data_IF_725513564461
#
_entry.id   IF_725513564461
#
_cell.length_a   1.000
_cell.length_b   1.000
_cell.length_c   1.000
_cell.angle_alpha   90.00
_cell.angle_beta   90.00
_cell.angle_gamma   90.00
#
_symmetry.space_group_name_H-M   'P 1'
#
loop_
_entity.id
_entity.type
_entity.pdbx_description
1 polymer ?
#
# COMPACT_ATOMS: atom_id res chain seq x y z
N UNK A 1 5.26 -6.02 -21.79
CA UNK A 1 5.77 -5.58 -20.50
C UNK A 1 4.44 -5.00 -19.64
N UNK A 2 4.57 -6.10 -18.56
CA UNK A 2 3.68 -5.51 -17.13
C UNK A 2 4.30 -3.66 -16.42
N UNK A 3 3.09 -3.60 -16.07
CA UNK A 3 2.62 -2.10 -15.45
C UNK A 3 2.42 -2.29 -13.92
N UNK A 4 2.79 -2.09 -13.06
CA UNK A 4 2.22 -1.73 -11.40
C UNK A 4 2.14 -0.06 -11.56
N UNK A 5 1.16 -0.04 -10.15
CA UNK A 5 1.17 1.12 -9.33
C UNK A 5 2.61 1.10 -8.24
N UNK A 6 2.59 2.34 -7.98
CA UNK A 6 3.73 2.37 -7.11
C UNK A 6 3.37 2.25 -5.18
N UNK A 7 2.21 2.12 -5.18
CA UNK A 7 2.07 1.29 -4.23
C UNK A 7 1.72 -0.19 -4.03
N UNK A 8 1.65 -0.90 -5.61
CA UNK A 8 2.27 -2.40 -5.45
C UNK A 8 3.91 -2.61 -5.47
N UNK A 9 4.29 -1.34 -5.99
CA UNK A 9 5.52 -1.55 -6.00
C UNK A 9 6.23 -1.51 -4.51
N UNK A 10 5.56 -0.36 -3.38
CA UNK A 10 6.05 -0.79 -1.69
C UNK A 10 5.83 -1.57 -1.37
N UNK A 11 4.66 -2.41 -1.26
CA UNK A 11 4.34 -3.68 -0.74
C UNK A 11 4.97 -4.80 -1.32
N UNK A 12 5.61 -4.96 -2.75
CA UNK A 12 6.68 -5.71 -3.15
C UNK A 12 7.99 -5.46 -2.12
N UNK A 13 8.24 -4.23 -2.46
CA UNK A 13 9.80 -4.10 -1.36
C UNK A 13 9.63 -4.16 0.25
N UNK A 14 8.45 -3.95 1.07
CA UNK A 14 8.05 -4.43 1.91
C UNK A 14 8.18 -5.70 2.52
N UNK A 15 8.19 -6.80 1.08
CA UNK A 15 8.42 -7.96 1.42
C UNK A 15 9.75 -8.80 1.35
N UNK A 16 10.33 -7.78 0.81
CA UNK A 16 11.66 -8.81 1.01
C UNK A 16 12.41 -9.00 2.01
N UNK A 17 12.54 -10.06 2.31
CA UNK A 17 13.85 -10.87 2.90
C UNK A 17 14.94 -10.26 3.53
N UNK A 18 15.34 -9.70 4.34
CA UNK A 18 15.95 -8.96 5.00
C UNK A 18 17.49 -10.50 5.55
N UNK A 19 16.98 -11.39 5.71
CA UNK A 19 17.30 -12.75 6.64
C UNK A 19 18.39 -13.32 6.05
N UNK A 20 18.04 -13.18 4.29
CA UNK A 20 18.57 -14.38 3.22
C UNK A 20 19.92 -13.47 2.81
N UNK A 21 19.99 -12.66 2.63
CA UNK A 21 21.42 -11.95 2.46
C UNK A 21 22.56 -11.51 3.57
N UNK A 22 23.91 -11.43 3.58
CA UNK A 22 24.77 -10.54 4.07
C UNK A 22 24.27 -9.16 3.86
N UNK A 23 25.06 -8.21 4.61
CA UNK A 23 24.92 -6.77 5.08
C UNK A 23 25.71 -5.85 3.78
N UNK A 24 24.83 -5.24 3.47
CA UNK A 24 25.00 -4.57 1.85
C UNK A 24 26.50 -4.03 1.76
N UNK A 25 27.29 -3.89 1.20
CA UNK A 25 28.48 -2.98 0.99
C UNK A 25 28.26 -1.72 0.60
N UNK A 26 29.01 -0.88 1.79
CA UNK A 26 28.58 1.02 1.81
C UNK A 26 28.44 1.36 0.21
N UNK A 27 29.29 0.89 -0.35
CA UNK A 27 29.17 1.25 -1.35
C UNK A 27 28.19 1.25 -2.50
N UNK A 28 26.71 0.51 -2.33
CA UNK A 28 25.67 0.55 -2.93
C UNK A 28 24.32 1.75 -2.93
N UNK A 29 24.70 2.32 -1.74
CA UNK A 29 23.73 3.55 -1.15
C UNK A 29 24.67 4.74 -2.33
N UNK A 30 24.21 5.01 -3.60
CA UNK A 30 24.37 6.14 -4.77
C UNK A 30 24.64 7.59 -4.13
N UNK A 31 25.97 7.45 -3.12
CA UNK A 31 26.49 8.79 -2.73
C UNK A 31 25.60 9.32 -1.68
N UNK A 32 24.83 8.89 -1.44
CA UNK A 32 23.80 9.67 -0.01
C UNK A 32 24.03 9.17 1.01
N UNK A 33 24.25 10.38 2.21
CA UNK A 33 24.12 10.09 3.34
C UNK A 33 23.07 9.86 3.96
N UNK A 34 22.97 8.76 4.31
CA UNK A 34 21.50 7.99 5.15
C UNK A 34 21.82 7.80 6.70
N UNK A 35 22.88 8.12 7.06
CA UNK A 35 23.28 7.89 8.56
C UNK A 35 22.11 7.73 9.39
N UNK A 36 20.52 8.63 9.60
CA UNK A 36 20.05 8.70 10.21
C UNK A 36 18.92 7.21 9.95
N UNK A 37 18.92 6.42 9.50
CA UNK A 37 18.47 5.20 9.13
C UNK A 37 19.37 3.85 9.50
N UNK A 38 18.81 3.46 10.06
CA UNK A 38 19.30 2.17 10.80
C UNK A 38 20.06 0.72 9.54
N UNK A 39 20.60 0.30 10.66
CA UNK A 39 21.35 -0.91 9.32
C UNK A 39 20.24 -1.54 8.40
N UNK A 40 19.39 -1.99 9.12
CA UNK A 40 18.15 -2.71 8.82
C UNK A 40 17.66 -1.90 7.61
N UNK A 41 17.29 -0.74 7.76
CA UNK A 41 16.28 0.52 6.64
C UNK A 41 17.64 0.32 5.36
N UNK A 42 19.06 0.42 5.98
CA UNK A 42 20.14 0.98 4.95
C UNK A 42 19.95 -0.80 4.19
N UNK A 43 20.32 -1.67 4.72
CA UNK A 43 20.54 -2.71 4.36
C UNK A 43 19.12 -3.14 3.01
N UNK A 44 17.69 -2.93 3.46
CA UNK A 44 16.63 -2.84 2.95
C UNK A 44 16.65 -1.71 1.23
N UNK A 45 17.13 -0.61 1.88
CA UNK A 45 17.65 -0.10 0.90
C UNK A 45 18.40 -0.42 -0.14
N UNK A 46 19.66 -0.88 0.24
CA UNK A 46 20.28 -1.24 -0.83
C UNK A 46 20.14 -2.66 -1.82
N UNK A 47 19.22 -3.46 -1.23
CA UNK A 47 18.70 -4.51 -1.61
C UNK A 47 17.54 -4.08 -2.54
N UNK A 48 17.07 -3.46 -2.39
CA UNK A 48 15.82 -2.68 -3.36
C UNK A 48 16.80 -1.98 -5.02
N UNK A 49 18.13 -1.04 -4.62
CA UNK A 49 18.46 -0.49 -5.26
C UNK A 49 19.27 -1.61 -6.30
N UNK A 50 19.54 -2.63 -5.63
CA UNK A 50 20.47 -3.78 -6.37
C UNK A 50 19.28 -4.38 -7.26
N UNK A 51 18.08 -4.88 -6.77
CA UNK A 51 17.14 -5.51 -7.35
C UNK A 51 16.28 -4.67 -8.82
N UNK A 52 16.23 -3.30 -8.46
CA UNK A 52 15.95 -2.42 -9.75
C UNK A 52 16.95 -2.63 -10.66
N UNK A 53 18.28 -2.38 -10.16
CA UNK A 53 19.47 -2.44 -11.36
C UNK A 53 19.65 -3.63 -12.05
N UNK A 54 18.97 -4.90 -11.55
CA UNK A 54 19.39 -6.15 -11.80
C UNK A 54 18.60 -6.49 -13.07
N UNK A 55 19.26 -7.26 -14.53
CA UNK A 55 18.80 -8.05 -15.49
C UNK A 55 17.91 -9.13 -15.06
N UNK A 56 18.14 -9.74 -14.07
CA UNK A 56 18.04 -10.88 -13.48
C UNK A 56 17.37 -10.66 -11.91
N UNK A 57 16.16 -10.97 -11.39
CA UNK A 57 15.90 -11.12 -9.89
C UNK A 57 15.40 -12.50 -9.15
N UNK A 58 16.25 -13.01 -8.90
CA UNK A 58 16.07 -14.48 -8.12
C UNK A 58 14.96 -14.41 -7.22
N UNK A 59 13.63 -14.58 -7.09
CA UNK A 59 12.67 -14.28 -6.53
C UNK A 59 12.56 -14.92 -5.14
N UNK A 60 12.94 -16.16 -5.04
CA UNK A 60 13.17 -17.01 -4.44
C UNK A 60 14.00 -16.63 -3.47
N UNK A 61 15.28 -16.28 -3.21
CA UNK A 61 16.25 -15.42 -2.79
C UNK A 61 15.80 -14.48 -1.86
N UNK A 62 15.10 -13.29 -2.71
CA UNK A 62 15.00 -12.47 -2.05
C UNK A 62 13.55 -12.02 -1.46
N UNK A 63 12.45 -12.17 -1.74
CA UNK A 63 11.16 -12.26 -1.60
C UNK A 63 10.56 -13.05 -0.80
N UNK A 64 9.91 -12.64 0.22
CA UNK A 64 8.64 -13.78 0.79
C UNK A 64 7.91 -13.61 0.02
N UNK A 65 6.83 -14.29 -0.34
CA UNK A 65 5.28 -14.25 -1.18
C UNK A 65 4.38 -13.34 -0.58
N UNK A 66 4.26 -12.70 -1.80
CA UNK A 66 3.04 -11.78 -0.78
C UNK A 66 1.80 -12.87 -0.11
N UNK A 67 1.84 -12.37 0.84
CA UNK A 67 0.42 -13.43 1.48
C UNK A 67 -0.90 -12.64 1.11
N UNK A 68 -1.67 -13.60 0.74
CA UNK A 68 -3.42 -13.29 0.22
C UNK A 68 -3.78 -12.40 1.21
N UNK A 69 -4.29 -11.02 1.17
CA UNK A 69 -4.92 -10.25 2.16
C UNK A 69 -6.06 -11.91 2.27
N UNK A 70 -6.71 -11.57 3.90
CA UNK A 70 -7.89 -11.95 4.38
C UNK A 70 -8.95 -11.22 4.37
N UNK A 71 -10.10 -11.51 3.86
CA UNK A 71 -10.91 -10.54 4.00
C UNK A 71 -11.45 -10.01 5.06
N UNK A 72 -11.37 -8.72 6.01
CA UNK A 72 -11.68 -8.21 7.26
C UNK A 72 -13.23 -7.71 7.58
N UNK A 73 -13.73 -8.05 6.23
CA UNK A 73 -15.34 -7.79 6.59
C UNK A 73 -15.50 -6.91 6.90
N UNK A 74 -14.33 -5.54 6.61
CA UNK A 74 -14.72 -4.24 6.79
C UNK A 74 -15.15 -3.65 6.20
N UNK A 75 -14.79 -3.30 4.64
CA UNK A 75 -15.13 -2.50 3.80
C UNK A 75 -16.18 -3.65 2.74
N UNK A 76 -16.42 -2.87 1.64
CA UNK A 76 -17.58 -2.83 0.64
C UNK A 76 -16.77 -3.34 -0.16
N UNK A 77 -15.49 -3.35 -0.90
CA UNK A 77 -14.67 -3.84 -1.87
C UNK A 77 -13.22 -4.32 -0.69
N UNK A 78 -13.51 -5.85 -0.29
CA UNK A 78 -12.84 -6.46 0.24
C UNK A 78 -11.33 -6.20 -0.21
N UNK A 79 -10.24 -6.97 0.83
CA UNK A 79 -8.86 -6.34 0.55
C UNK A 79 -8.77 -7.40 -0.69
N UNK A 80 -7.51 -6.47 -1.77
CA UNK A 80 -7.16 -7.96 -2.91
C UNK A 80 -5.71 -7.73 -2.81
N UNK A 81 -5.67 -9.19 -3.80
CA UNK A 81 -4.05 -9.14 -3.85
C UNK A 81 -4.01 -7.94 -4.96
N UNK A 82 -2.70 -7.11 -5.12
CA UNK A 82 -2.52 -6.22 -6.09
C UNK A 82 -2.26 -6.74 -7.48
N UNK A 83 -2.50 -6.38 -8.39
CA UNK A 83 -2.89 -6.80 -9.74
C UNK A 83 -1.38 -5.79 -10.40
N UNK A 84 -1.04 -6.83 -11.90
CA UNK A 84 -0.51 -6.08 -12.53
C UNK A 84 -1.19 -5.87 -14.28
N UNK A 85 -0.67 -4.84 -14.96
CA UNK A 85 -1.65 -4.67 -16.01
C UNK A 85 -0.41 -4.69 -17.36
N UNK A 86 -0.72 -5.12 -18.74
CA UNK A 86 -0.45 -4.86 -19.80
C UNK A 86 -0.61 -3.50 -20.59
N UNK A 87 -1.41 -3.48 -20.40
CA UNK A 87 -1.68 -1.53 -20.62
C UNK A 87 -1.52 -0.88 -19.63
N UNK A 88 -0.07 -0.03 -19.82
CA UNK A 88 -0.73 1.43 -19.06
C UNK A 88 -2.11 2.42 -19.21
N UNK A 89 -2.76 2.35 -20.43
CA UNK A 89 -3.67 3.08 -20.37
C UNK A 89 -5.33 2.15 -19.57
N UNK A 90 -5.17 1.01 -18.96
CA UNK A 90 -5.56 0.63 -18.32
C UNK A 90 -7.09 1.00 -17.51
N UNK A 91 -8.19 1.26 -17.57
CA UNK A 91 -8.83 1.99 -16.87
C UNK A 91 -8.81 1.30 -15.24
N UNK A 92 -8.60 0.50 -15.19
CA UNK A 92 -8.38 -0.06 -13.43
C UNK A 92 -6.96 0.51 -12.96
N UNK A 93 -6.32 0.44 -13.70
CA UNK A 93 -5.20 1.40 -13.72
C UNK A 93 -4.82 2.77 -12.86
N UNK A 94 -5.51 3.38 -14.18
CA UNK A 94 -6.38 4.95 -13.86
C UNK A 94 -7.40 5.28 -13.08
N UNK A 95 -7.85 4.91 -12.41
CA UNK A 95 -9.05 5.11 -11.91
C UNK A 95 -8.26 5.49 -10.15
N UNK A 96 -9.26 6.42 -9.71
CA UNK A 96 -9.05 6.41 -8.40
C UNK A 96 -10.16 5.38 -7.43
N UNK A 97 -8.92 5.29 -6.15
CA UNK A 97 -9.79 4.16 -5.49
C UNK A 97 -10.90 5.20 -4.70
N UNK A 98 -11.61 4.38 -4.58
CA UNK A 98 -13.02 4.24 -3.94
C UNK A 98 -13.49 3.31 -2.84
N UNK A 99 -13.65 3.66 -1.44
CA UNK A 99 -14.14 2.09 -1.02
C UNK A 99 -14.77 3.00 0.64
N UNK A 100 -15.91 1.93 1.22
CA UNK A 100 -16.79 2.63 1.95
C UNK A 100 -16.26 1.16 3.36
N UNK A 101 -16.47 1.79 4.08
CA UNK A 101 -16.94 0.63 5.82
C UNK A 101 -17.97 0.49 5.59
N UNK A 102 -18.17 -0.78 6.16
CA UNK A 102 -19.36 -1.39 6.48
C UNK A 102 -19.71 -1.04 7.96
N UNK A 103 -20.98 -0.33 8.15
CA UNK A 103 -21.81 -0.13 9.51
C UNK A 103 -21.52 -1.48 10.32
N UNK A 104 -20.85 -0.91 11.52
CA UNK A 104 -20.68 -1.85 12.93
C UNK A 104 -21.44 -2.88 12.70
N UNK A 105 -23.42 -2.32 13.14
CA UNK A 105 -23.93 -3.19 13.30
C UNK A 105 -24.19 -4.29 12.31
N UNK A 106 -23.79 -4.03 11.06
CA UNK A 106 -23.43 -4.93 9.95
C UNK A 106 -22.76 -5.90 10.71
N UNK A 107 -21.60 -5.41 10.51
CA UNK A 107 -20.16 -6.15 11.16
C UNK A 107 -20.64 -7.44 11.91
N UNK A 108 -21.12 -6.51 13.15
CA UNK A 108 -21.39 -7.46 14.39
C UNK A 108 -22.60 -8.70 14.24
N UNK A 109 -23.48 -8.76 13.13
CA UNK A 109 -24.23 -9.76 12.81
C UNK A 109 -23.42 -10.89 11.76
N UNK A 110 -22.20 -10.75 11.46
CA UNK A 110 -21.18 -11.29 10.80
C UNK A 110 -20.98 -11.36 9.96
N UNK A 111 -20.13 -12.55 9.33
CA UNK A 111 -19.64 -12.43 7.59
C UNK A 111 -20.70 -12.95 6.55
N UNK A 112 -21.77 -13.11 7.03
CA UNK A 112 -23.05 -13.39 5.88
C UNK A 112 -23.38 -12.10 5.58
N UNK A 113 -24.09 -11.63 7.02
CA UNK A 113 -24.52 -10.20 6.69
C UNK A 113 -23.55 -9.32 6.15
N UNK A 114 -22.59 -9.15 6.26
CA UNK A 114 -21.22 -8.83 5.33
C UNK A 114 -21.41 -8.87 3.96
N UNK A 115 -21.67 -10.02 3.68
CA UNK A 115 -21.28 -10.04 1.73
C UNK A 115 -23.05 -10.23 1.75
N UNK A 116 -24.05 -9.92 2.20
CA UNK A 116 -25.33 -9.74 2.18
C UNK A 116 -25.33 -8.47 2.14
N UNK A 117 -24.54 -7.17 2.38
CA UNK A 117 -24.80 -5.86 2.71
C UNK A 117 -23.79 -5.36 1.49
N UNK A 118 -22.53 -6.51 0.89
CA UNK A 118 -22.02 -5.38 -0.05
C UNK A 118 -22.85 -5.99 -1.19
N UNK A 119 -23.47 -7.06 -1.54
CA UNK A 119 -24.66 -7.24 -2.80
C UNK A 119 -25.43 -6.28 -2.57
N UNK A 120 -26.72 -5.83 -1.23
CA UNK A 120 -27.28 -4.78 -1.29
C UNK A 120 -26.72 -3.31 -1.93
N UNK A 121 -25.69 -2.78 -1.54
CA UNK A 121 -24.82 -1.82 -1.82
C UNK A 121 -24.63 -1.84 -3.24
N UNK A 122 -23.70 -2.87 -3.85
CA UNK A 122 -23.77 -2.64 -5.52
C UNK A 122 -24.96 -2.62 -6.16
N UNK A 123 -26.29 -3.44 -5.63
CA UNK A 123 -27.72 -3.29 -5.89
C UNK A 123 -27.90 -2.15 -6.70
N UNK A 124 -27.77 -1.23 -5.21
CA UNK A 124 -28.42 0.40 -4.83
C UNK A 124 -27.75 1.43 -4.81
N UNK A 125 -26.49 1.15 -5.75
CA UNK A 125 -25.11 2.40 -5.57
C UNK A 125 -25.77 3.26 -5.97
N UNK A 126 -26.43 3.52 -7.77
CA UNK A 126 -27.14 5.01 -7.86
C UNK A 126 -28.10 5.52 -6.75
N UNK A 127 -29.14 4.90 -5.93
CA UNK A 127 -29.78 5.20 -4.93
C UNK A 127 -28.40 5.84 -4.22
N UNK A 128 -27.53 4.87 -3.92
CA UNK A 128 -26.33 5.77 -2.70
C UNK A 128 -25.44 7.08 -2.84
N UNK A 129 -25.45 7.05 -3.98
CA UNK A 129 -24.96 8.45 -5.10
C UNK A 129 -25.90 9.52 -5.18
N UNK A 130 -27.29 9.13 -5.68
CA UNK A 130 -28.07 10.23 -5.77
C UNK A 130 -28.88 10.80 -4.30
N UNK A 131 -28.89 9.91 -3.97
CA UNK A 131 -30.15 10.04 -2.18
C UNK A 131 -29.44 9.10 -1.15
N UNK A 132 -28.13 9.61 -0.54
CA UNK A 132 -28.13 8.55 0.67
C UNK A 132 -28.89 8.12 1.89
N UNK A 133 -30.23 9.45 1.89
CA UNK A 133 -30.70 9.19 3.39
C UNK A 133 -32.11 7.86 3.04
N UNK A 134 -32.61 7.88 1.62
CA UNK A 134 -33.41 6.95 1.57
C UNK A 134 -32.54 5.53 1.47
N UNK A 135 -31.04 5.64 0.42
CA UNK A 135 -30.41 4.24 1.17
C UNK A 135 -30.22 4.08 2.63
N UNK A 136 -30.23 4.52 3.04
CA UNK A 136 -29.86 4.50 4.53
C UNK A 136 -31.19 3.67 5.30
N UNK A 137 -32.28 4.39 4.84
CA UNK A 137 -33.60 3.78 5.53
C UNK A 137 -34.08 2.75 4.98
N UNK A 138 -33.50 2.21 3.48
CA UNK A 138 -34.08 1.26 2.52
C UNK A 138 -32.81 -0.29 3.57
N UNK A 139 -31.78 -0.11 3.81
CA UNK A 139 -31.01 -0.39 4.54
C UNK A 139 -31.28 -0.75 5.88
N UNK A 140 -31.78 0.03 6.79
CA UNK A 140 -32.09 -0.08 7.86
C UNK A 140 -33.05 -1.02 8.08
N UNK A 141 -34.25 -0.91 7.19
CA UNK A 141 -35.11 -2.17 6.87
C UNK A 141 -34.55 -3.99 6.35
N UNK A 142 -33.88 -3.31 5.67
CA UNK A 142 -33.23 -4.58 5.06
C UNK A 142 -32.41 -5.72 6.02
N UNK A 143 -31.48 -4.77 6.48
CA UNK A 143 -30.83 -5.46 7.71
C UNK A 143 -31.08 -5.18 9.04
N UNK A 144 -31.81 -4.97 9.74
CA UNK A 144 -32.82 -4.60 10.64
C UNK A 144 -32.40 -3.77 11.95
N UNK A 145 -31.50 -2.81 11.49
CA UNK A 145 -30.51 -1.64 11.86
C UNK A 145 -31.40 -0.89 13.29
N UNK A 146 -30.68 -0.91 14.75
CA UNK A 146 -31.50 -0.20 15.49
C UNK A 146 -31.67 1.45 14.94
N UNK A 147 -30.51 1.59 14.39
CA UNK A 147 -30.67 2.89 14.02
C UNK A 147 -30.81 3.13 12.57
N UNK A 148 -31.43 4.86 12.06
CA UNK A 148 -30.93 4.67 10.55
C UNK A 148 -29.55 5.60 10.78
N UNK A 149 -28.67 4.71 9.28
CA UNK A 149 -27.28 4.94 8.97
C UNK A 149 -27.50 6.29 8.78
N UNK A 150 -25.79 6.86 8.85
CA UNK A 150 -25.35 8.30 8.29
C UNK A 150 -24.43 8.52 7.65
N UNK A 151 -23.63 9.17 7.47
CA UNK A 151 -22.69 9.20 6.17
C UNK A 151 -21.36 9.44 7.57
N UNK A 152 -21.98 8.88 8.80
CA UNK A 152 -21.09 8.45 10.12
C UNK A 152 -20.46 7.25 10.10
N UNK A 153 -22.05 6.26 9.56
CA UNK A 153 -21.75 5.43 9.87
C UNK A 153 -21.03 4.20 8.66
N UNK A 154 -20.99 5.34 7.36
CA UNK A 154 -20.11 4.68 6.38
C UNK A 154 -18.92 5.73 5.60
N UNK A 155 -18.03 5.43 6.28
CA UNK A 155 -16.92 6.45 6.18
C UNK A 155 -16.19 6.02 4.52
N UNK A 156 -16.50 7.09 3.85
CA UNK A 156 -15.77 7.21 2.78
C UNK A 156 -14.48 7.19 2.63
N UNK A 157 -13.55 6.00 2.16
CA UNK A 157 -12.17 6.03 2.12
C UNK A 157 -11.75 6.83 0.51
N UNK A 158 -11.14 7.59 -0.12
CA UNK A 158 -10.73 7.76 -0.96
C UNK A 158 -9.68 8.04 -1.18
N UNK A 159 -8.66 7.42 -1.87
CA UNK A 159 -7.13 7.65 -2.19
C UNK A 159 -6.99 7.91 -3.46
N UNK A 160 -6.37 9.47 -4.26
CA UNK A 160 -6.16 9.98 -5.18
C UNK A 160 -5.55 8.55 -6.04
N UNK A 161 -5.39 8.47 -7.34
CA UNK A 161 -4.86 7.86 -7.98
C UNK A 161 -3.12 7.73 -7.63
N UNK A 162 -2.22 6.96 -6.91
CA UNK A 162 -0.57 7.57 -6.92
C UNK A 162 0.07 7.61 -7.43
N UNK A 163 -0.59 8.07 -9.09
CA UNK A 163 -0.15 8.42 -10.24
C UNK A 163 0.27 7.30 -10.94
N UNK A 164 0.50 7.28 -12.38
CA UNK A 164 1.30 6.99 -13.43
C UNK A 164 2.79 7.75 -12.61
N UNK A 165 3.89 7.24 -12.62
CA UNK A 165 4.67 7.93 -12.62
C UNK A 165 4.53 7.77 -14.33
N UNK A 166 4.61 8.51 -14.70
CA UNK A 166 4.95 8.85 -16.21
C UNK A 166 6.54 8.86 -16.11
N UNK A 167 7.43 8.37 -15.48
CA UNK A 167 8.82 8.34 -15.64
C UNK A 167 9.39 9.42 -16.56
N UNK A 168 8.63 10.15 -17.72
CA UNK A 168 9.06 11.50 -18.32
C UNK A 168 9.26 12.53 -17.54
N UNK A 169 8.40 12.72 -16.45
CA UNK A 169 8.61 14.36 -16.18
C UNK A 169 9.48 14.21 -14.65
N UNK A 170 9.76 13.07 -14.39
CA UNK A 170 10.70 13.22 -13.30
C UNK A 170 12.20 14.00 -13.65
N UNK A 171 13.25 14.97 -13.74
CA UNK A 171 14.09 15.17 -13.59
C UNK A 171 15.09 14.44 -12.68
N UNK A 172 15.88 13.77 -12.94
CA UNK A 172 16.53 12.99 -11.99
C UNK A 172 17.14 14.27 -11.12
N UNK A 173 17.39 15.54 -11.48
CA UNK A 173 18.09 16.17 -10.63
C UNK A 173 17.48 16.79 -9.56
N UNK A 174 15.97 17.09 -10.27
CA UNK A 174 15.07 17.54 -9.38
C UNK A 174 14.76 16.39 -8.21
N UNK A 175 14.47 15.05 -8.52
CA UNK A 175 14.24 14.20 -6.99
C UNK A 175 15.58 14.05 -6.87
N UNK A 176 17.13 14.03 -6.86
CA UNK A 176 18.11 14.06 -6.35
C UNK A 176 18.14 15.15 -5.06
N UNK A 177 18.10 16.49 -5.72
CA UNK A 177 17.45 17.86 -4.76
C UNK A 177 16.72 17.46 -3.92
N UNK A 178 15.08 17.05 -4.14
CA UNK A 178 14.63 16.81 -3.45
C UNK A 178 14.25 15.75 -1.82
N UNK A 179 15.67 14.67 -2.26
CA UNK A 179 15.79 13.79 -1.40
C UNK A 179 17.11 14.43 -0.53
N UNK A 180 18.03 15.55 -0.90
CA UNK A 180 18.64 16.00 -0.73
C UNK A 180 17.72 17.25 0.62
N UNK A 181 17.15 17.73 0.61
CA UNK A 181 15.88 18.52 1.17
C UNK A 181 15.21 17.87 1.90
N UNK A 182 15.09 16.32 1.81
CA UNK A 182 14.11 15.64 3.09
C UNK A 182 14.99 15.28 4.24
N UNK A 183 16.37 14.79 3.53
CA UNK A 183 17.38 14.77 4.22
C UNK A 183 17.77 15.75 5.42
N UNK A 184 18.32 17.19 5.08
CA UNK A 184 18.44 18.29 5.71
C UNK A 184 17.71 18.32 6.80
N UNK A 185 16.02 18.03 6.31
CA UNK A 185 15.09 18.44 7.21
C UNK A 185 15.17 17.32 7.95
N UNK A 186 15.36 16.26 7.88
CA UNK A 186 15.41 15.65 8.98
C UNK A 186 16.59 15.90 10.29
N UNK A 187 17.87 16.20 9.49
CA UNK A 187 18.88 16.78 10.52
C UNK A 187 18.33 17.99 11.52
N UNK A 188 17.91 18.68 10.86
CA UNK A 188 17.30 19.75 11.33
C UNK A 188 16.26 19.76 12.09
N UNK A 189 15.18 19.05 12.38
CA UNK A 189 14.25 18.47 13.13
C UNK A 189 15.33 17.58 14.29
N UNK A 190 16.17 16.83 13.86
CA UNK A 190 16.47 16.26 15.42
C UNK A 190 17.47 16.89 15.63
N UNK A 191 17.95 17.82 15.58
CA UNK A 191 18.65 19.07 16.14
C UNK A 191 18.35 20.11 16.43
N UNK A 192 16.83 20.39 16.40
CA UNK A 192 15.91 21.46 16.98
C UNK A 192 16.20 21.83 18.67
N UNK A 193 16.55 20.90 19.32
CA UNK A 193 16.10 21.14 20.34
C UNK A 193 17.05 19.58 21.29
N UNK A 194 17.69 19.96 22.33
CA UNK A 194 18.13 19.37 23.17
C UNK A 194 17.20 17.72 23.27
N UNK A 195 15.84 17.42 23.49
CA UNK A 195 15.04 16.71 23.89
C UNK A 195 14.92 16.09 22.60
N UNK A 196 14.78 16.90 21.47
CA UNK A 196 14.82 16.09 20.33
C UNK A 196 15.99 14.94 19.84
N UNK A 197 17.39 15.73 20.12
CA UNK A 197 18.53 14.86 20.13
C UNK A 197 18.55 14.03 20.65
N UNK A 198 18.45 14.10 22.19
CA UNK A 198 18.35 12.61 23.02
C UNK A 198 16.94 11.70 22.55
N UNK A 199 16.11 11.83 22.79
CA UNK A 199 15.02 11.03 22.37
C UNK A 199 15.23 10.47 21.05
N UNK A 200 16.14 10.82 19.59
CA UNK A 200 15.61 10.32 18.73
C UNK A 200 17.17 9.49 18.73
N UNK A 201 18.04 9.31 19.05
CA UNK A 201 19.68 8.99 19.26
C UNK A 201 19.28 7.86 19.82
N UNK A 202 18.35 7.96 21.39
CA UNK A 202 18.38 6.76 22.31
C UNK A 202 17.10 5.76 21.74
N UNK A 203 15.92 6.28 20.96
CA UNK A 203 14.95 5.66 20.52
C UNK A 203 14.69 5.55 19.04
N UNK A 204 15.11 6.98 18.04
CA UNK A 204 14.79 6.75 17.09
C UNK A 204 15.04 5.47 16.12
N UNK A 205 15.52 4.70 16.14
CA UNK A 205 15.60 3.37 15.41
C UNK A 205 14.98 2.10 16.39
N UNK A 206 14.51 2.32 17.50
CA UNK A 206 13.98 1.26 18.60
C UNK A 206 12.77 0.55 17.61
N UNK A 207 12.28 -0.33 17.61
CA UNK A 207 11.16 -0.74 17.05
C UNK A 207 10.24 -0.77 18.41
N UNK A 208 8.93 0.18 18.05
CA UNK A 208 7.77 0.45 19.57
C UNK A 208 8.82 0.89 20.86
N UNK A 209 9.26 1.35 20.88
CA UNK A 209 10.61 1.95 22.43
C UNK A 209 8.76 2.23 23.24
N UNK A 210 8.48 1.82 24.45
CA UNK A 210 7.94 2.30 25.31
C UNK A 210 8.53 3.03 26.26
N UNK A 211 7.71 4.37 25.91
CA UNK A 211 7.69 5.86 26.06
C UNK A 211 6.45 6.74 26.90
N UNK A 212 7.06 6.43 28.26
CA UNK A 212 5.79 7.28 28.90
C UNK A 212 5.71 8.37 28.85
N UNK A 213 6.72 9.20 28.29
CA UNK A 213 6.34 11.44 28.16
C UNK A 213 5.84 11.19 26.77
N UNK A 214 4.91 12.36 26.76
CA UNK A 214 4.00 12.47 25.32
C UNK A 214 4.80 13.42 24.64
N UNK A 215 5.55 14.22 25.02
CA UNK A 215 6.91 14.58 24.22
C UNK A 215 7.81 14.16 23.49
N UNK A 216 8.42 13.15 24.13
CA UNK A 216 9.04 12.06 23.40
C UNK A 216 8.42 11.18 22.91
N UNK A 217 7.03 11.04 23.17
CA UNK A 217 5.90 10.00 21.55
C UNK A 217 6.42 10.63 20.12
N UNK A 218 5.57 12.14 21.06
CA UNK A 218 5.33 13.03 19.59
C UNK A 218 6.40 13.47 18.81
N UNK A 219 7.77 13.25 19.26
CA UNK A 219 9.28 13.50 18.43
C UNK A 219 9.19 12.27 17.91
N UNK A 220 8.96 10.77 18.42
CA UNK A 220 9.53 9.92 17.50
C UNK A 220 8.09 9.57 16.79
N UNK A 221 7.03 9.87 16.39
CA UNK A 221 6.25 9.76 15.42
C UNK A 221 6.43 10.23 13.96
N UNK A 222 6.84 11.85 14.34
CA UNK A 222 7.48 12.88 13.65
C UNK A 222 8.54 12.36 13.05
N UNK A 223 9.63 11.98 13.69
CA UNK A 223 10.76 11.02 13.13
C UNK A 223 10.78 9.96 12.12
N UNK A 224 9.83 9.26 12.84
CA UNK A 224 9.20 7.98 11.83
C UNK A 224 8.37 8.36 10.30
N UNK A 225 7.73 9.64 10.48
CA UNK A 225 7.36 9.92 9.36
C UNK A 225 8.40 10.60 8.28
N UNK A 226 9.21 11.34 8.95
CA UNK A 226 10.15 12.16 7.73
C UNK A 226 11.26 10.84 7.39
N UNK A 227 11.54 9.54 8.20
CA UNK A 227 12.20 8.66 7.83
C UNK A 227 11.32 7.50 6.84
N UNK A 228 10.65 7.35 6.69
CA UNK A 228 9.37 7.03 5.87
C UNK A 228 9.16 7.76 4.77
N UNK A 229 9.37 9.33 4.14
CA UNK A 229 9.56 9.96 3.31
C UNK A 229 11.12 9.96 2.72
N UNK A 230 11.61 10.24 3.51
CA UNK A 230 13.42 9.77 2.73
C UNK A 230 13.28 8.71 2.20
N UNK A 231 12.75 7.54 2.85
CA UNK A 231 12.66 6.16 2.17
C UNK A 231 11.99 5.95 0.88
N UNK A 232 10.50 6.51 0.69
CA UNK A 232 9.93 6.38 -0.54
C UNK A 232 10.77 7.53 -1.66
N UNK A 233 11.41 8.31 -0.89
CA UNK A 233 11.99 9.69 -2.11
C UNK A 233 13.27 8.80 -2.56
N UNK A 234 14.06 7.99 -1.92
CA UNK A 234 14.86 7.22 -2.18
C UNK A 234 14.35 6.04 -3.36
N UNK A 235 13.54 4.82 -2.67
CA UNK A 235 13.25 4.16 -3.50
C UNK A 235 12.64 4.81 -5.10
N UNK A 236 12.21 5.82 -5.33
CA UNK A 236 11.41 6.27 -6.66
C UNK A 236 12.74 7.15 -7.11
N UNK A 237 14.02 7.89 -6.53
CA UNK A 237 14.96 7.92 -7.30
C UNK A 237 15.97 6.84 -7.98
N UNK A 238 15.91 6.13 -7.06
CA UNK A 238 16.88 4.61 -7.53
C UNK A 238 15.68 4.27 -8.85
N UNK A 239 14.50 4.28 -8.80
CA UNK A 239 13.74 3.53 -9.78
C UNK A 239 13.88 4.20 -10.96
N UNK A 240 13.69 5.41 -11.12
CA UNK A 240 14.13 6.22 -12.20
C UNK A 240 15.51 5.88 -12.60
N UNK A 241 16.64 6.24 -11.88
CA UNK A 241 17.96 5.82 -12.58
C UNK A 241 18.29 4.84 -12.91
N UNK A 242 18.00 3.27 -12.65
CA UNK A 242 18.23 2.10 -12.73
C UNK A 242 17.54 1.41 -13.65
N UNK A 243 15.90 1.84 -13.41
CA UNK A 243 15.31 1.29 -14.48
C UNK A 243 13.82 1.80 -14.34
N UNK A 244 14.05 3.23 -15.78
CA UNK A 244 13.25 4.09 -15.78
C UNK A 244 11.36 3.51 -16.23
N UNK A 245 11.75 2.29 -16.41
CA UNK A 245 10.01 1.82 -17.28
C UNK A 245 9.98 1.00 -16.46
N UNK A 246 10.41 0.96 -15.68
CA UNK A 246 9.84 -0.74 -13.99
C UNK A 246 9.71 -1.69 -14.98
N UNK A 247 10.21 -2.24 -16.25
CA UNK A 247 10.19 -3.25 -16.49
C UNK A 247 10.54 -4.88 -15.52
N UNK A 248 9.52 -5.14 -14.60
CA UNK A 248 9.72 -6.14 -14.28
C UNK A 248 8.87 -7.49 -15.16
N UNK A 249 9.68 -8.61 -14.95
CA UNK A 249 9.01 -9.31 -15.80
C UNK A 249 7.40 -10.47 -15.11
N UNK A 250 6.53 -10.57 -16.15
CA UNK A 250 5.34 -10.75 -15.95
C UNK A 250 5.81 -12.64 -14.97
N UNK A 251 6.76 -13.22 -15.11
CA UNK A 251 6.89 -14.48 -14.29
C UNK A 251 7.24 -14.47 -13.08
N UNK A 252 8.24 -13.25 -12.70
CA UNK A 252 8.80 -12.82 -11.73
C UNK A 252 7.46 -11.81 -10.72
N UNK A 253 6.65 -11.07 -11.32
CA UNK A 253 5.04 -10.71 -10.59
C UNK A 253 4.00 -11.73 -10.35
N UNK A 254 4.26 -13.10 -11.03
CA UNK A 254 3.10 -13.92 -11.05
C UNK A 254 4.19 -14.76 -9.18
N UNK A 255 5.52 -14.98 -9.40
CA UNK A 255 5.97 -15.65 -8.53
C UNK A 255 5.95 -14.96 -6.96
N UNK A 256 5.95 -13.58 -7.20
CA UNK A 256 5.41 -12.75 -5.89
C UNK A 256 4.02 -13.01 -5.52
N UNK A 257 3.47 -13.61 -6.50
CA UNK A 257 2.02 -13.93 -6.18
C UNK A 257 1.18 -12.58 -6.34
N UNK A 258 1.26 -11.70 -6.94
CA UNK A 258 0.24 -10.73 -7.96
C UNK A 258 -0.67 -11.02 -8.66
N UNK A 259 -1.43 -10.76 -8.84
CA UNK A 259 -2.57 -11.32 -10.24
C UNK A 259 -2.70 -10.31 -11.14
N UNK A 260 -3.00 -11.17 -12.13
CA UNK A 260 -2.91 -10.37 -13.45
C UNK A 260 -4.11 -9.39 -13.98
N UNK A 261 -4.37 -8.44 -14.21
CA UNK A 261 -5.55 -7.29 -14.05
C UNK A 261 -6.14 -7.68 -15.17
N UNK A 262 -7.76 -8.32 -14.88
CA UNK A 262 -8.77 -8.81 -15.37
C UNK A 262 -9.02 -7.86 -16.35
N UNK A 263 -8.90 -6.73 -16.80
CA UNK A 263 -9.35 -5.70 -17.34
C UNK A 263 -8.45 -5.61 -19.02
N UNK A 264 -6.91 -5.81 -18.88
CA UNK A 264 -6.26 -5.53 -19.90
C UNK A 264 -5.09 -6.70 -20.34
N UNK A 265 -5.21 -7.75 -19.65
CA UNK A 265 -4.51 -9.14 -19.30
C UNK A 265 -5.59 -9.91 -19.90
N UNK A 266 -6.96 -9.30 -20.50
CA UNK A 266 -7.71 -10.41 -21.43
C UNK A 266 -8.24 -11.84 -20.97
N UNK A 267 -7.86 -12.32 -20.00
CA UNK A 267 -8.28 -13.36 -19.20
C UNK A 267 -9.93 -13.07 -19.00
N UNK A 268 -10.79 -13.57 -19.45
CA UNK A 268 -12.45 -14.03 -19.40
C UNK A 268 -11.97 -14.30 -17.85
N UNK A 269 -11.68 -13.65 -16.87
CA UNK A 269 -12.13 -13.79 -16.12
C UNK A 269 -13.72 -12.88 -15.56
N UNK A 270 -14.85 -13.52 -16.10
CA UNK A 270 -16.06 -12.90 -15.39
C UNK A 270 -15.55 -13.05 -14.41
N UNK A 271 -16.11 -11.73 -13.87
CA UNK A 271 -16.06 -11.58 -12.16
C UNK A 271 -17.60 -11.75 -12.25
N UNK A 272 -17.43 -13.47 -11.65
CA UNK A 272 -18.92 -13.86 -11.78
C UNK A 272 -19.27 -13.88 -10.05
N UNK A 273 -19.57 -12.91 -9.41
CA UNK A 273 -20.32 -12.59 -7.95
C UNK A 273 -21.74 -13.91 -8.19
N UNK A 274 -21.90 -14.63 -8.79
CA UNK A 274 -22.51 -16.09 -8.45
C UNK A 274 -21.31 -17.13 -8.29
N UNK A 275 -20.04 -16.89 -8.55
CA UNK A 275 -19.16 -18.46 -7.72
C UNK A 275 -18.94 -18.04 -6.10
N UNK A 276 -19.72 -17.19 -5.80
CA UNK A 276 -19.29 -16.82 -4.31
C UNK A 276 -21.27 -17.31 -3.66
N UNK A 277 -22.31 -17.84 -4.57
CA UNK A 277 -23.48 -18.10 -4.01
C UNK A 277 -23.70 -19.90 -4.50
N UNK A 278 -22.60 -21.18 -4.95
CA UNK A 278 -22.71 -22.08 -5.17
C UNK A 278 -22.04 -23.27 -4.50
N UNK A 279 -21.38 -22.69 -3.25
CA UNK A 279 -20.53 -23.64 -2.20
C UNK A 279 -22.24 -24.90 -1.26
N UNK A 280 -23.51 -23.89 -1.50
CA UNK A 280 -24.14 -24.57 -0.78
C UNK A 280 -25.31 -25.93 -1.29
N UNK A 281 -24.94 -26.37 -2.97
CA UNK A 281 -25.59 -27.51 -2.60
C UNK A 281 -25.14 -29.17 -2.40
N UNK A 282 -23.83 -29.30 -1.56
CA UNK A 282 -23.56 -30.34 -1.56
C UNK A 282 -23.34 -30.74 -0.11
N UNK A 283 -24.53 -31.10 0.60
CA UNK A 283 -24.49 -31.91 1.44
C UNK A 283 -25.82 -32.28 1.91
N UNK A 284 -26.60 -33.15 1.37
CA UNK A 284 -27.23 -33.92 2.01
C UNK A 284 -26.30 -35.14 2.75
#
# INVERSE_FOLDING_TARGET
MPYITKNTLYKIVSEIDLKKEPSPTKSRLEGKNLTLLSKRELQRLALITEILGSEYIPVDRFFLKLKRPEDSYSHIHPERVPSYHSDRMCSALTREYENYEIPVEVREQGAASVKKFRKFFHENIQLFQENRTDFYVKAKQEFHLKKVLTNRDMVEIKTPNSGRGAIQDFNISHLEHDLDEEIAKAEVYKNTSNIHRLTINMYGNLFNPEINDEEQKNILIKWSSLKKEIKRKYITFSMIKNNPDINLDGNFLDALGLNRCSYCHNDKVDLDFSSILHEEQKSF
#
